data_IF_906126949878
#
_entry.id   IF_906126949878
#
_cell.length_a   1.000
_cell.length_b   1.000
_cell.length_c   1.000
_cell.angle_alpha   90.00
_cell.angle_beta   90.00
_cell.angle_gamma   90.00
#
_symmetry.space_group_name_H-M   'P 1'
#
loop_
_entity.id
_entity.type
_entity.pdbx_description
1 polymer ?
#
# COMPACT_ATOMS: atom_id res chain seq x y z
N UNK A 1 17.27 17.83 -4.66
CA UNK A 1 17.67 16.32 -4.54
C UNK A 1 18.81 15.90 -5.40
N UNK A 2 19.37 15.10 -4.40
CA UNK A 2 20.65 14.47 -4.69
C UNK A 2 21.05 13.78 -6.13
N UNK A 3 21.65 14.70 -6.53
CA UNK A 3 22.10 14.21 -7.54
C UNK A 3 23.79 13.67 -7.93
N UNK A 4 23.92 12.66 -8.90
CA UNK A 4 25.45 12.58 -8.98
C UNK A 4 26.49 13.80 -8.81
N UNK A 5 27.03 13.69 -7.62
CA UNK A 5 28.28 14.63 -7.24
C UNK A 5 27.54 15.94 -6.60
N UNK A 6 28.34 17.18 -6.92
CA UNK A 6 27.54 18.16 -5.88
C UNK A 6 26.74 18.85 -6.41
N UNK A 7 25.86 18.58 -7.78
CA UNK A 7 24.82 18.96 -8.38
C UNK A 7 23.38 18.42 -7.93
N UNK A 8 22.79 19.51 -7.21
CA UNK A 8 21.72 19.35 -6.43
C UNK A 8 20.95 19.50 -7.69
N UNK A 9 20.13 18.57 -8.58
CA UNK A 9 18.77 18.53 -9.46
C UNK A 9 17.66 19.00 -9.18
N UNK A 10 17.38 19.60 -10.31
CA UNK A 10 15.77 20.65 -10.00
C UNK A 10 14.69 19.35 -10.39
N UNK A 11 13.14 19.62 -9.82
CA UNK A 11 12.49 18.05 -9.61
C UNK A 11 12.35 18.21 -11.48
N UNK A 12 12.00 18.67 -12.21
CA UNK A 12 12.00 19.08 -13.92
C UNK A 12 12.79 17.79 -14.46
N UNK A 13 14.33 18.00 -13.88
CA UNK A 13 15.57 17.47 -14.40
C UNK A 13 15.16 15.68 -14.30
N UNK A 14 14.88 15.88 -12.60
CA UNK A 14 14.42 14.18 -12.05
C UNK A 14 13.60 13.73 -12.98
N UNK A 15 12.37 14.04 -13.24
CA UNK A 15 11.09 13.75 -13.53
C UNK A 15 11.73 13.61 -15.18
N UNK A 16 12.07 14.17 -16.02
CA UNK A 16 12.69 13.70 -17.38
C UNK A 16 14.03 12.85 -17.38
N UNK A 17 14.83 12.60 -16.66
CA UNK A 17 15.53 11.23 -15.88
C UNK A 17 14.89 10.12 -15.51
N UNK A 18 13.69 10.36 -14.90
CA UNK A 18 13.48 8.88 -14.87
C UNK A 18 12.42 8.46 -15.30
N UNK A 19 11.75 9.21 -16.90
CA UNK A 19 11.53 9.08 -18.07
C UNK A 19 12.44 8.34 -18.87
N UNK A 20 13.12 8.88 -19.01
CA UNK A 20 14.53 7.91 -20.17
C UNK A 20 15.02 6.87 -19.38
N UNK A 21 15.01 6.37 -18.02
CA UNK A 21 15.36 5.15 -17.48
C UNK A 21 14.43 4.95 -17.08
N UNK A 22 12.93 4.26 -17.29
CA UNK A 22 12.04 4.01 -16.95
C UNK A 22 10.89 4.19 -17.75
N UNK A 23 11.24 3.18 -19.17
CA UNK A 23 9.66 3.74 -19.96
C UNK A 23 8.49 2.50 -19.75
N UNK A 24 8.68 2.02 -19.08
CA UNK A 24 7.83 0.80 -18.45
C UNK A 24 6.38 1.48 -17.74
N UNK A 25 7.05 2.72 -16.75
CA UNK A 25 6.23 2.90 -15.60
C UNK A 25 5.06 4.14 -16.09
N UNK A 26 4.52 4.17 -15.51
CA UNK A 26 3.50 5.58 -15.30
C UNK A 26 4.56 6.72 -15.21
N UNK A 27 4.09 7.79 -16.08
CA UNK A 27 4.75 9.35 -15.97
C UNK A 27 4.65 9.85 -14.37
N UNK A 28 6.04 9.95 -13.96
CA UNK A 28 6.00 10.64 -12.70
C UNK A 28 5.74 12.17 -12.68
N UNK A 29 4.85 12.57 -11.70
CA UNK A 29 4.40 13.89 -11.73
C UNK A 29 5.85 14.64 -11.04
N UNK A 30 6.05 15.98 -11.53
CA UNK A 30 6.59 17.24 -10.54
C UNK A 30 6.04 17.35 -8.90
N UNK A 31 5.04 17.40 -9.11
CA UNK A 31 4.56 17.49 -7.83
C UNK A 31 4.71 16.43 -6.27
N UNK A 32 5.11 15.21 -7.16
CA UNK A 32 4.83 13.53 -6.49
C UNK A 32 6.76 13.75 -5.66
N UNK A 33 7.33 14.34 -6.90
CA UNK A 33 8.71 14.79 -6.31
C UNK A 33 9.00 15.40 -5.73
N UNK A 34 8.49 16.78 -5.65
CA UNK A 34 8.59 17.82 -4.80
C UNK A 34 7.91 16.91 -3.18
N UNK A 35 7.03 16.33 -2.89
CA UNK A 35 6.36 15.80 -1.84
C UNK A 35 7.83 14.98 -1.24
N UNK A 36 8.29 14.07 -2.29
CA UNK A 36 9.19 12.80 -2.01
C UNK A 36 10.38 13.45 -1.28
N UNK A 37 10.99 14.91 -2.00
CA UNK A 37 11.88 15.60 -1.31
C UNK A 37 11.78 16.20 -0.25
N UNK A 38 10.76 16.45 0.01
CA UNK A 38 10.15 16.96 1.37
C UNK A 38 10.37 16.33 2.47
N UNK A 39 9.51 15.19 2.19
CA UNK A 39 9.67 14.29 3.26
C UNK A 39 10.98 13.95 3.39
N UNK A 40 11.88 13.42 2.75
CA UNK A 40 13.37 12.68 2.40
C UNK A 40 13.98 14.04 3.57
N UNK A 41 13.98 15.64 3.13
CA UNK A 41 14.60 16.61 3.91
C UNK A 41 13.86 16.34 5.64
N UNK A 42 12.92 16.42 5.76
CA UNK A 42 12.57 16.31 6.63
C UNK A 42 12.71 15.32 7.64
N UNK A 43 12.52 14.04 7.27
CA UNK A 43 12.91 12.88 7.97
C UNK A 43 14.40 12.05 7.90
N UNK A 44 15.10 12.59 6.87
CA UNK A 44 16.13 12.20 6.32
C UNK A 44 16.08 10.03 5.39
N UNK A 45 14.39 10.13 5.03
CA UNK A 45 14.59 9.17 4.65
C UNK A 45 13.08 9.23 3.66
N UNK A 46 12.77 8.24 2.73
CA UNK A 46 10.75 7.80 2.40
C UNK A 46 10.77 6.81 2.66
N UNK A 47 10.24 6.62 3.95
CA UNK A 47 9.27 5.43 4.22
C UNK A 47 7.59 5.48 3.72
N UNK A 48 7.69 4.11 3.30
CA UNK A 48 6.13 3.51 2.76
C UNK A 48 5.23 3.92 4.14
N UNK A 49 4.33 4.96 3.81
CA UNK A 49 3.44 4.67 4.94
C UNK A 49 2.33 3.87 5.38
N UNK A 50 2.47 2.53 6.15
CA UNK A 50 1.64 1.78 6.21
C UNK A 50 0.27 2.37 5.60
N UNK A 51 -0.85 1.92 4.76
CA UNK A 51 -2.04 1.28 4.26
C UNK A 51 -2.80 1.60 5.92
N UNK A 52 -3.25 2.86 6.53
CA UNK A 52 -4.06 2.94 7.87
C UNK A 52 -5.10 2.55 8.12
N UNK A 53 -5.52 1.35 7.12
CA UNK A 53 -6.95 0.54 7.24
C UNK A 53 -6.81 -0.65 8.10
N UNK A 54 -6.18 -0.32 9.59
CA UNK A 54 -6.41 -1.24 10.74
C UNK A 54 -8.10 -1.06 10.60
N UNK A 55 -8.75 -2.64 10.55
CA UNK A 55 -9.97 -2.45 10.87
C UNK A 55 -10.13 -2.62 12.06
N UNK A 56 -10.92 -1.92 13.03
CA UNK A 56 -11.25 -1.89 14.42
C UNK A 56 -12.06 -3.10 14.61
N UNK A 57 -11.19 -4.52 15.07
CA UNK A 57 -12.22 -5.43 15.17
C UNK A 57 -12.22 -5.77 16.86
N UNK A 58 -13.53 -6.01 16.99
CA UNK A 58 -14.05 -6.33 18.33
C UNK A 58 -12.94 -6.95 19.63
N UNK A 59 -13.49 -7.01 20.72
CA UNK A 59 -12.55 -7.84 21.42
C UNK A 59 -13.36 -9.50 21.51
N UNK A 60 -14.47 -9.46 20.86
CA UNK A 60 -15.05 -11.08 20.97
C UNK A 60 -14.52 -11.72 19.86
N UNK A 61 -14.21 -11.11 18.52
CA UNK A 61 -14.04 -11.45 17.60
C UNK A 61 -12.24 -11.64 17.65
N UNK A 62 -11.75 -10.75 18.51
CA UNK A 62 -10.35 -11.40 18.52
C UNK A 62 -10.14 -12.77 19.12
N UNK A 63 -10.87 -12.88 20.50
CA UNK A 63 -10.70 -14.18 20.97
C UNK A 63 -10.75 -15.33 20.33
N UNK A 64 -12.32 -15.41 19.09
CA UNK A 64 -12.54 -16.57 18.56
C UNK A 64 -11.62 -16.69 17.53
N UNK A 65 -10.89 -15.94 17.03
CA UNK A 65 -9.46 -15.70 15.80
C UNK A 65 -8.75 -16.90 16.26
N UNK A 66 -8.30 -16.38 18.08
CA UNK A 66 -7.30 -16.95 18.80
C UNK A 66 -6.96 -18.44 18.82
N UNK A 67 -8.82 -18.67 19.58
CA UNK A 67 -9.22 -19.73 19.77
C UNK A 67 -9.04 -20.85 18.25
N UNK A 68 -9.29 -20.30 17.42
CA UNK A 68 -8.90 -21.22 16.10
C UNK A 68 -7.98 -21.15 15.75
N UNK A 69 -7.28 -20.58 15.85
CA UNK A 69 -5.45 -20.70 15.42
C UNK A 69 -5.01 -21.57 16.55
N UNK A 70 -5.39 -21.73 17.67
CA UNK A 70 -4.90 -22.57 18.36
C UNK A 70 -5.57 -23.87 18.35
N UNK A 71 -6.65 -24.04 17.31
CA UNK A 71 -7.61 -25.29 17.03
C UNK A 71 -6.88 -25.99 16.28
N UNK A 72 -6.42 -25.12 15.10
CA UNK A 72 -5.78 -25.06 13.94
C UNK A 72 -4.86 -24.35 13.15
N UNK A 73 -3.42 -24.52 13.79
CA UNK A 73 -2.66 -23.85 13.37
C UNK A 73 -1.95 -23.49 11.65
N UNK A 74 -2.59 -24.47 11.13
CA UNK A 74 -2.23 -24.58 9.39
C UNK A 74 -3.40 -23.57 9.05
N UNK A 75 -4.40 -23.37 9.61
CA UNK A 75 -5.38 -22.69 8.66
C UNK A 75 -5.08 -21.11 8.18
N UNK A 76 -5.24 -21.01 6.98
CA UNK A 76 -4.52 -19.40 6.51
C UNK A 76 -5.48 -18.19 6.99
N UNK A 77 -4.72 -17.58 7.84
CA UNK A 77 -5.50 -16.21 8.06
C UNK A 77 -6.04 -15.68 7.08
N UNK A 78 -6.06 -15.72 5.78
CA UNK A 78 -7.91 -14.61 4.88
C UNK A 78 -8.46 -15.58 5.28
N UNK A 79 -8.67 -16.89 5.53
CA UNK A 79 -9.69 -17.73 5.66
C UNK A 79 -10.12 -17.69 6.95
N UNK A 80 -9.45 -17.58 8.13
CA UNK A 80 -10.13 -16.89 9.85
C UNK A 80 -10.79 -16.08 9.30
N UNK A 81 -10.02 -14.44 9.04
CA UNK A 81 -10.58 -13.32 8.36
C UNK A 81 -11.86 -13.48 7.81
N UNK A 82 -12.00 -14.34 6.91
CA UNK A 82 -13.69 -14.60 6.38
C UNK A 82 -14.71 -15.23 7.12
N UNK A 83 -14.25 -16.37 7.50
CA UNK A 83 -15.04 -17.31 8.34
C UNK A 83 -15.58 -15.43 9.73
N UNK A 84 -14.44 -15.13 10.36
CA UNK A 84 -14.85 -14.13 11.49
C UNK A 84 -15.09 -12.57 10.50
N UNK A 85 -16.18 -12.87 9.67
CA UNK A 85 -16.61 -11.48 8.93
C UNK A 85 -15.60 -10.01 8.94
N UNK A 86 -14.16 -10.21 9.17
CA UNK A 86 -13.24 -9.01 8.78
C UNK A 86 -13.02 -8.61 7.77
N UNK A 87 -12.90 -9.85 6.89
CA UNK A 87 -12.80 -9.29 4.78
C UNK A 87 -14.09 -9.48 4.33
N UNK A 88 -14.83 -8.54 3.76
CA UNK A 88 -15.81 -8.90 3.01
C UNK A 88 -15.64 -9.84 2.12
N UNK A 89 -16.93 -11.53 2.28
CA UNK A 89 -16.93 -11.96 1.44
C UNK A 89 -16.87 -11.39 0.24
N UNK A 90 -16.39 -12.28 -0.66
CA UNK A 90 -16.39 -11.22 -2.06
C UNK A 90 -17.62 -12.29 -2.44
N UNK A 91 -18.90 -11.55 -2.47
CA UNK A 91 -20.55 -11.93 -3.26
C UNK A 91 -20.05 -11.42 -4.47
N UNK A 92 -19.42 -12.05 -5.87
CA UNK A 92 -20.09 -11.84 -7.20
C UNK A 92 -21.36 -12.62 -7.12
N UNK A 93 -21.98 -10.79 -6.95
CA UNK A 93 -23.66 -11.07 -7.45
C UNK A 93 -23.26 -10.58 -9.57
N UNK A 94 -23.57 -11.73 -9.98
CA UNK A 94 -23.66 -11.71 -11.50
C UNK A 94 -25.32 -11.74 -11.73
N UNK A 95 -25.23 -9.99 -11.74
CA UNK A 95 -26.81 -9.37 -11.79
C UNK A 95 -26.66 -8.63 -12.81
N UNK A 96 -25.68 -8.69 -14.10
CA UNK A 96 -26.10 -7.43 -15.17
C UNK A 96 -25.99 -9.01 -16.77
N UNK A 97 -26.90 -8.86 -16.98
CA UNK A 97 -27.16 -9.20 -18.46
C UNK A 97 -28.97 -9.08 -18.69
N UNK A 98 -29.67 -8.16 -18.89
CA UNK A 98 -30.89 -8.66 -19.27
C UNK A 98 -31.25 -7.39 -19.93
N UNK A 99 -30.77 -6.54 -21.45
CA UNK A 99 -31.86 -6.21 -22.09
C UNK A 99 -31.65 -6.55 -23.87
#
# INVERSE_FOLDING_TARGET
MIGYGDRARTPCEVVRLFRETHFDLPPLNQGTISKIEAQYREMGHVRKVPSKRQAVVDDDTKLNLLLALEENPITPARQLARDNQILPTSTYSTGWCKS
#
